data_IF_109755707525
#
_entry.id   IF_109755707525
#
_cell.length_a   1.000
_cell.length_b   1.000
_cell.length_c   1.000
_cell.angle_alpha   90.00
_cell.angle_beta   90.00
_cell.angle_gamma   90.00
#
_symmetry.space_group_name_H-M   'P 1'
#
loop_
_entity.id
_entity.type
_entity.pdbx_description
1 polymer ?
#
# COMPACT_ATOMS: atom_id res chain seq x y z
N UNK A 1 2.68 -13.23 11.27
CA UNK A 1 1.16 -12.90 10.61
C UNK A 1 1.66 -13.81 9.34
N UNK A 2 0.63 -14.01 8.61
CA UNK A 2 0.69 -15.09 7.12
C UNK A 2 0.23 -13.25 6.07
N UNK A 3 1.20 -12.77 5.80
CA UNK A 3 0.57 -11.66 5.03
C UNK A 3 0.03 -11.66 3.44
N UNK A 4 -0.69 -11.07 2.49
CA UNK A 4 -0.49 -10.85 1.40
C UNK A 4 -0.23 -9.87 0.63
N UNK A 5 0.73 -9.88 -0.55
CA UNK A 5 1.81 -8.43 -0.88
C UNK A 5 2.09 -8.17 -2.17
N UNK A 6 1.81 -7.18 -2.72
CA UNK A 6 2.62 -7.00 -3.66
C UNK A 6 4.08 -6.59 -3.77
N UNK A 7 4.59 -7.95 -4.39
CA UNK A 7 5.84 -7.97 -4.65
C UNK A 7 6.82 -8.46 -3.12
N UNK A 8 6.36 -9.10 -2.36
CA UNK A 8 6.83 -9.59 -1.12
C UNK A 8 6.90 -8.43 -0.11
N UNK A 9 6.61 -7.29 -0.13
CA UNK A 9 6.38 -6.30 0.47
C UNK A 9 5.06 -5.34 1.08
N UNK A 10 5.36 -5.08 2.42
CA UNK A 10 3.68 -4.49 2.72
C UNK A 10 4.71 -3.37 2.93
N UNK A 11 4.15 -1.72 2.64
CA UNK A 11 3.74 -1.32 1.49
C UNK A 11 4.07 -2.41 0.36
N UNK A 12 3.28 -2.43 -1.02
CA UNK A 12 3.82 -2.64 -2.21
C UNK A 12 4.64 -1.70 -2.85
N UNK A 13 5.60 -2.00 -3.94
CA UNK A 13 6.29 -0.90 -4.46
C UNK A 13 5.82 0.70 -4.80
N UNK A 14 6.73 1.64 -4.58
CA UNK A 14 6.32 2.97 -5.12
C UNK A 14 6.24 3.29 -6.62
N UNK A 15 5.38 3.44 -6.79
CA UNK A 15 5.45 3.49 -8.54
C UNK A 15 5.46 5.07 -8.77
N UNK A 16 6.39 5.33 -9.55
CA UNK A 16 6.05 6.80 -10.43
C UNK A 16 6.64 7.16 -11.58
N UNK A 17 5.79 7.90 -12.03
CA UNK A 17 5.40 8.07 -13.65
C UNK A 17 4.96 9.31 -13.32
N UNK A 18 5.39 9.77 -15.04
CA UNK A 18 4.58 11.41 -15.03
C UNK A 18 2.84 11.75 -15.44
N UNK A 19 2.63 12.65 -15.51
CA UNK A 19 1.41 13.13 -15.90
C UNK A 19 1.58 12.78 -17.52
N UNK A 20 0.68 12.34 -18.44
CA UNK A 20 0.22 11.95 -20.00
C UNK A 20 1.26 10.73 -19.85
N UNK A 21 1.65 9.97 -19.26
CA UNK A 21 1.96 8.48 -19.61
C UNK A 21 0.71 7.55 -19.66
N UNK A 22 1.04 6.42 -20.47
CA UNK A 22 0.70 5.63 -20.87
C UNK A 22 1.71 4.28 -20.64
N UNK A 23 0.79 3.83 -19.19
CA UNK A 23 1.26 2.76 -18.49
C UNK A 23 1.24 1.79 -18.64
N UNK A 24 1.18 0.24 -18.68
CA UNK A 24 0.89 -0.95 -18.57
C UNK A 24 1.07 -1.49 -17.87
N UNK A 25 0.04 -2.23 -17.01
CA UNK A 25 0.06 -2.94 -15.59
C UNK A 25 0.21 -4.29 -16.27
N UNK A 26 1.49 -5.15 -15.59
CA UNK A 26 1.59 -6.33 -15.71
C UNK A 26 0.97 -6.90 -14.12
N UNK A 27 0.05 -7.97 -13.78
CA UNK A 27 -0.32 -8.39 -12.47
C UNK A 27 0.06 -9.69 -12.81
N UNK A 28 1.16 -10.77 -11.88
CA UNK A 28 0.79 -11.87 -12.01
C UNK A 28 0.64 -12.23 -10.38
N UNK A 29 0.08 -13.44 -10.71
CA UNK A 29 -0.49 -14.29 -9.13
C UNK A 29 0.62 -15.06 -8.96
N UNK A 30 0.99 -15.60 -7.40
CA UNK A 30 1.85 -16.80 -7.73
C UNK A 30 1.19 -17.95 -7.89
N UNK A 31 2.14 -18.72 -7.98
CA UNK A 31 0.94 -20.38 -8.21
C UNK A 31 1.02 -21.04 -6.53
N UNK A 32 1.61 -20.47 -5.90
CA UNK A 32 1.10 -21.10 -4.64
C UNK A 32 0.51 -19.95 -3.32
N UNK A 33 -0.39 -18.90 -4.03
CA UNK A 33 -1.05 -18.23 -3.60
C UNK A 33 -2.77 -18.55 -3.75
N UNK A 34 -3.22 -18.51 -2.26
CA UNK A 34 -4.48 -19.55 -2.13
C UNK A 34 -5.85 -18.67 -2.72
N UNK A 35 -5.35 -17.30 -3.35
CA UNK A 35 -6.18 -16.44 -3.59
C UNK A 35 -6.12 -15.65 -4.66
N UNK A 36 -7.50 -15.37 -5.61
CA UNK A 36 -7.35 -14.38 -6.52
C UNK A 36 -6.90 -13.37 -5.87
N UNK A 37 -6.18 -12.41 -6.93
CA UNK A 37 -5.60 -11.31 -6.70
C UNK A 37 -5.85 -10.19 -7.28
N UNK A 38 -5.93 -9.09 -7.46
CA UNK A 38 -6.53 -7.72 -8.34
C UNK A 38 -5.76 -6.48 -8.24
N UNK A 39 -6.05 -5.73 -8.68
CA UNK A 39 -4.94 -4.77 -8.65
C UNK A 39 -6.32 -2.99 -8.72
N UNK A 40 -6.15 -2.65 -7.54
CA UNK A 40 -7.39 -0.70 -8.18
C UNK A 40 -6.17 -0.01 -8.03
N UNK A 41 -5.83 0.86 -8.77
CA UNK A 41 -5.18 2.22 -8.77
C UNK A 41 -6.46 3.39 -9.04
N UNK A 42 -6.36 3.94 -8.05
CA UNK A 42 -6.82 5.13 -7.49
C UNK A 42 -6.34 6.36 -8.71
N UNK A 43 -5.85 6.01 -9.22
CA UNK A 43 -4.99 7.06 -10.93
C UNK A 43 -5.63 6.69 -11.87
N UNK A 44 -6.36 5.86 -12.03
CA UNK A 44 -7.06 5.28 -13.41
C UNK A 44 -8.36 5.81 -13.17
N UNK A 45 -8.81 6.29 -14.27
CA UNK A 45 -10.10 6.53 -14.55
C UNK A 45 -10.45 4.97 -15.43
N UNK A 46 -11.56 4.89 -14.63
CA UNK A 46 -11.94 3.72 -15.30
C UNK A 46 -12.45 2.53 -14.27
N UNK A 47 -13.27 1.38 -15.11
CA UNK A 47 -13.73 0.50 -14.19
C UNK A 47 -12.81 0.19 -13.16
N UNK A 48 -13.49 0.00 -11.99
CA UNK A 48 -12.34 -0.43 -10.55
C UNK A 48 -10.95 -0.21 -10.45
N UNK A 49 -10.61 0.87 -11.18
CA UNK A 49 -9.53 1.69 -11.59
C UNK A 49 -8.05 -0.01 -11.86
N UNK A 50 -8.96 -0.59 -12.92
CA UNK A 50 -8.15 -1.63 -13.41
C UNK A 50 -8.53 -2.95 -12.51
N UNK A 51 -8.96 -3.05 -11.64
CA UNK A 51 -9.35 -4.60 -11.27
C UNK A 51 -10.33 -5.16 -11.39
N UNK A 52 -11.58 -4.85 -12.28
CA UNK A 52 -12.26 -5.61 -13.53
C UNK A 52 -11.54 -6.32 -14.24
N UNK A 53 -10.52 -5.90 -14.78
CA UNK A 53 -10.00 -6.50 -15.55
C UNK A 53 -8.44 -7.41 -15.11
N UNK A 54 -8.28 -7.34 -14.01
CA UNK A 54 -6.55 -7.63 -13.04
C UNK A 54 -7.58 -9.15 -12.19
N UNK A 55 -8.95 -9.77 -11.89
CA UNK A 55 -9.10 -10.16 -11.38
C UNK A 55 -7.81 -11.86 -11.71
N UNK A 56 -6.65 -11.98 -11.47
CA UNK A 56 -5.77 -13.02 -11.36
C UNK A 56 -5.68 -14.11 -10.59
N UNK A 57 -6.27 -15.27 -11.10
CA UNK A 57 -6.20 -16.69 -10.34
C UNK A 57 -4.46 -17.10 -10.48
N UNK A 58 -4.45 -17.88 -8.77
CA UNK A 58 -3.01 -18.82 -8.51
C UNK A 58 -2.17 -18.79 -10.06
N UNK A 59 -0.79 -18.58 -9.81
CA UNK A 59 -0.13 -19.17 -11.23
C UNK A 59 -0.73 -18.13 -12.71
N UNK A 60 -1.78 -17.42 -12.74
CA UNK A 60 -1.78 -16.70 -14.01
C UNK A 60 -1.22 -15.55 -14.19
N UNK A 61 -1.35 -14.46 -14.87
CA UNK A 61 -1.10 -13.60 -15.17
C UNK A 61 -2.40 -12.34 -16.11
N UNK A 62 -2.55 -11.05 -16.14
CA UNK A 62 -3.29 -10.28 -16.54
C UNK A 62 -2.42 -8.87 -16.80
N UNK A 63 -2.93 -7.94 -17.85
CA UNK A 63 -2.28 -6.68 -18.58
C UNK A 63 -3.28 -6.04 -18.65
N UNK A 64 -3.38 -4.81 -18.41
CA UNK A 64 -3.96 -3.44 -18.75
C UNK A 64 -3.03 -2.41 -18.94
N UNK A 65 -3.55 -0.96 -20.10
CA UNK A 65 -3.20 -0.12 -20.32
C UNK A 65 -4.14 1.05 -19.65
N UNK A 66 -3.31 2.06 -19.30
CA UNK A 66 -4.21 2.98 -18.50
C UNK A 66 -3.28 4.35 -19.24
N UNK A 67 -4.04 5.69 -19.20
CA UNK A 67 -3.08 6.35 -19.25
C UNK A 67 -3.47 7.76 -18.15
N UNK A 68 -2.71 8.18 -17.80
CA UNK A 68 -1.93 9.30 -16.17
C UNK A 68 -2.72 10.33 -16.73
N UNK A 69 -4.22 10.65 -15.99
CA UNK A 69 -4.37 11.46 -16.35
C UNK A 69 -4.38 13.34 -15.64
N UNK A 70 -4.08 12.17 -14.21
CA UNK A 70 -4.14 13.90 -13.32
C UNK A 70 -3.01 13.27 -12.83
N UNK A 71 -2.44 14.98 -11.85
CA UNK A 71 -1.31 14.64 -11.23
C UNK A 71 -1.65 14.12 -9.70
N UNK A 72 -0.63 14.01 -8.92
CA UNK A 72 -1.21 13.34 -7.49
C UNK A 72 -0.67 12.06 -6.70
N UNK A 73 -0.10 11.77 -5.62
CA UNK A 73 0.25 10.90 -5.06
C UNK A 73 -1.63 10.13 -5.13
N UNK A 74 -1.54 8.69 -5.19
CA UNK A 74 -2.34 8.10 -5.19
C UNK A 74 -2.20 6.42 -4.72
N UNK A 75 -3.29 6.35 -3.85
CA UNK A 75 -2.95 4.58 -3.20
C UNK A 75 -3.37 3.95 -4.32
N UNK A 76 -2.83 2.62 -4.61
CA UNK A 76 -3.49 1.62 -5.06
C UNK A 76 -3.81 -0.25 -4.34
N UNK A 77 -4.57 -0.56 -4.45
CA UNK A 77 -4.34 -1.95 -3.27
C UNK A 77 -5.18 -3.19 -4.45
N UNK A 78 -5.33 -4.47 -3.26
CA UNK A 78 -5.99 -5.25 -4.09
C UNK A 78 -8.09 -4.99 -3.84
N UNK A 79 -8.52 -5.22 -4.73
CA UNK A 79 -9.81 -4.95 -4.94
C UNK A 79 -10.35 -6.30 -5.08
N UNK A 80 -10.27 -7.51 -4.82
CA UNK A 80 -11.15 -8.71 -5.04
C UNK A 80 -11.63 -8.78 -3.70
N UNK A 81 -12.67 -9.41 -3.78
CA UNK A 81 -13.53 -9.38 -2.52
C UNK A 81 -13.45 -10.63 -1.61
N UNK A 82 -13.09 -10.66 -0.38
CA UNK A 82 -13.99 -9.24 0.77
C UNK A 82 -12.65 -7.88 0.42
N UNK A 83 -13.02 -6.78 -0.13
CA UNK A 83 -11.89 -5.86 -0.33
C UNK A 83 -11.52 -5.31 0.75
N UNK A 84 -11.82 -5.33 1.80
CA UNK A 84 -11.57 -5.12 3.37
C UNK A 84 -10.10 -5.79 3.67
N UNK A 85 -10.17 -7.60 3.88
CA UNK A 85 -9.81 -8.33 4.37
C UNK A 85 -8.12 -8.07 3.12
N UNK A 86 -8.33 -8.53 1.94
CA UNK A 86 -7.48 -8.08 1.26
C UNK A 86 -5.96 -7.01 1.24
N UNK A 87 -6.71 -5.57 1.87
CA UNK A 87 -6.11 -4.28 2.23
C UNK A 87 -5.72 -4.89 3.55
N UNK A 88 -6.51 -5.32 4.45
CA UNK A 88 -5.64 -5.50 6.20
C UNK A 88 -4.79 -6.49 5.97
N UNK A 89 -4.50 -7.44 4.85
CA UNK A 89 -3.13 -8.32 4.94
C UNK A 89 -2.03 -7.78 3.91
N UNK A 90 -2.04 -6.81 3.50
CA UNK A 90 -1.15 -5.79 3.25
C UNK A 90 -0.95 -5.63 1.63
N UNK A 91 -2.09 -6.05 1.11
CA UNK A 91 -2.15 -5.30 -0.61
C UNK A 91 -2.49 -3.95 -0.99
N UNK A 92 -1.52 -3.03 -0.25
CA UNK A 92 -1.43 -1.59 -0.52
C UNK A 92 -0.54 -0.70 -0.57
N UNK A 93 -0.28 -0.06 -1.80
CA UNK A 93 0.74 0.70 -2.12
C UNK A 93 0.42 2.21 -2.48
N UNK A 94 1.66 2.83 -3.13
CA UNK A 94 1.45 3.91 -3.76
C UNK A 94 1.84 4.37 -4.84
N UNK A 95 1.10 4.94 -6.24
CA UNK A 95 1.48 5.50 -7.14
C UNK A 95 1.51 6.91 -7.41
N UNK A 96 2.89 7.83 -7.70
CA UNK A 96 3.25 9.18 -7.83
C UNK A 96 3.14 9.37 -9.36
N UNK A 97 1.61 9.95 -9.40
CA UNK A 97 1.86 11.06 -11.04
C UNK A 97 2.44 12.24 -10.70
N UNK A 98 3.86 12.49 -11.15
CA UNK A 98 4.05 13.39 -11.26
C UNK A 98 3.78 15.20 -12.07
N UNK A 99 3.57 16.14 -12.03
CA UNK A 99 2.72 17.02 -12.69
C UNK A 99 3.89 17.00 -14.07
N UNK A 100 2.86 17.73 -14.94
CA UNK A 100 4.13 18.55 -15.96
C UNK A 100 5.10 19.08 -15.53
N UNK A 101 6.59 19.63 -15.97
CA UNK A 101 7.65 19.92 -15.33
C UNK A 101 8.53 19.49 -13.62
N UNK A 102 7.65 18.02 -13.09
CA UNK A 102 7.95 17.50 -12.18
C UNK A 102 7.76 18.32 -11.11
N UNK A 103 8.61 18.00 -9.86
CA UNK A 103 8.28 18.44 -8.37
C UNK A 103 9.98 19.11 -8.13
N UNK A 104 9.31 20.07 -7.34
CA UNK A 104 10.82 20.73 -6.50
C UNK A 104 11.73 19.62 -6.14
N UNK A 105 13.19 19.87 -6.05
CA UNK A 105 14.29 18.87 -5.71
C UNK A 105 14.10 18.91 -4.35
N UNK A 106 14.56 18.09 -3.50
CA UNK A 106 14.39 17.67 -1.55
C UNK A 106 15.81 16.98 -1.86
N UNK A 107 16.70 16.80 -0.76
CA UNK A 107 17.73 16.20 -0.71
C UNK A 107 17.67 14.64 0.05
N UNK A 108 15.97 14.37 0.13
CA UNK A 108 15.71 12.70 0.76
C UNK A 108 13.75 12.97 0.09
N UNK A 109 13.59 11.56 0.27
CA UNK A 109 12.46 11.55 -0.05
C UNK A 109 12.24 9.84 0.60
N UNK A 110 11.05 10.44 1.29
CA UNK A 110 10.42 8.77 2.37
C UNK A 110 9.21 7.93 1.45
N UNK A 111 8.89 6.72 1.80
CA UNK A 111 7.68 6.40 1.30
C UNK A 111 7.16 5.73 2.38
N UNK A 112 5.66 6.10 2.79
CA UNK A 112 5.35 5.52 4.19
C UNK A 112 3.78 5.40 4.12
N UNK A 113 3.59 4.10 4.68
CA UNK A 113 2.04 3.76 4.22
C UNK A 113 1.81 3.78 5.92
N UNK A 114 0.80 3.96 6.48
CA UNK A 114 0.02 2.77 7.78
C UNK A 114 -0.84 1.84 7.34
N UNK A 115 -0.97 1.10 8.31
CA UNK A 115 -2.24 -0.24 7.97
C UNK A 115 -2.57 -0.58 8.93
N UNK A 116 -3.30 -1.98 9.28
CA UNK A 116 -3.86 -2.21 10.33
C UNK A 116 -4.01 -3.72 10.17
N UNK A 117 -3.88 -4.14 11.55
CA UNK A 117 -3.61 -6.15 10.91
C UNK A 117 -4.79 -6.19 12.44
N UNK A 118 -5.64 -7.24 11.95
CA UNK A 118 -6.96 -7.56 12.29
C UNK A 118 -6.23 -8.56 12.91
N UNK A 119 -5.74 -8.85 13.96
CA UNK A 119 -5.17 -10.68 14.41
C UNK A 119 -6.41 -10.74 15.58
N UNK A 120 -6.60 -12.56 15.78
CA UNK A 120 -7.56 -13.04 16.07
C UNK A 120 -6.86 -13.28 17.53
N UNK A 121 -5.36 -13.37 17.79
CA UNK A 121 -5.02 -13.58 18.78
C UNK A 121 -4.64 -12.15 19.42
N UNK A 122 -4.55 -11.89 20.86
CA UNK A 122 -3.90 -10.61 22.06
C UNK A 122 -3.23 -10.16 21.13
N UNK A 123 -3.00 -8.84 21.16
CA UNK A 123 -1.77 -7.63 21.23
C UNK A 123 -0.45 -8.57 22.01
N UNK A 124 0.47 -8.32 21.50
CA UNK A 124 1.92 -9.10 22.22
C UNK A 124 1.79 -10.76 22.26
N UNK A 125 0.64 -11.39 21.63
CA UNK A 125 0.67 -12.77 21.83
C UNK A 125 2.11 -13.36 21.10
N UNK A 126 2.56 -14.38 21.34
CA UNK A 126 3.77 -15.07 20.20
C UNK A 126 3.06 -16.30 19.65
N UNK A 127 4.02 -16.50 18.15
CA UNK A 127 3.78 -17.53 17.84
C UNK A 127 3.00 -16.75 16.33
N UNK A 128 2.22 -17.63 15.50
CA UNK A 128 1.78 -17.21 14.27
C UNK A 128 0.27 -16.66 14.81
N UNK A 129 0.01 -15.24 14.26
CA UNK A 129 -1.10 -14.69 14.38
C UNK A 129 -1.82 -15.18 12.74
N UNK A 130 -3.28 -15.08 13.27
CA UNK A 130 -4.38 -15.24 12.17
C UNK A 130 -5.29 -14.55 12.08
N UNK A 131 -5.87 -14.54 10.88
CA UNK A 131 -6.54 -13.20 10.35
C UNK A 131 -8.03 -13.10 11.44
N UNK A 132 -8.72 -11.83 11.88
CA UNK A 132 -9.92 -11.94 12.46
C UNK A 132 -10.85 -11.42 11.77
N UNK A 133 -12.10 -11.62 10.88
CA UNK A 133 -12.90 -11.41 10.57
C UNK A 133 -13.98 -10.23 11.50
N UNK A 134 -14.10 -10.76 12.68
CA UNK A 134 -14.97 -9.95 13.31
C UNK A 134 -14.45 -8.79 13.69
N UNK A 135 -12.96 -8.61 14.23
CA UNK A 135 -12.24 -7.45 14.54
C UNK A 135 -12.09 -6.71 13.30
N UNK A 136 -11.80 -7.29 11.97
CA UNK A 136 -12.18 -6.25 11.06
C UNK A 136 -13.56 -5.18 10.97
N UNK A 137 -14.91 -6.17 11.10
CA UNK A 137 -16.13 -5.65 10.76
C UNK A 137 -16.26 -4.90 12.13
N UNK A 138 -15.47 -4.94 12.86
CA UNK A 138 -15.84 -4.06 14.31
C UNK A 138 -14.94 -3.19 14.38
N UNK A 139 -13.86 -2.78 13.49
CA UNK A 139 -13.15 -1.41 13.23
C UNK A 139 -12.21 -1.58 14.75
N UNK A 140 -11.64 -2.89 14.72
CA UNK A 140 -10.80 -2.99 16.30
C UNK A 140 -9.62 -3.86 15.84
N UNK A 141 -8.79 -2.96 15.09
CA UNK A 141 -7.62 -3.48 15.11
C UNK A 141 -6.47 -3.70 16.33
N UNK A 142 -5.59 -5.14 16.15
CA UNK A 142 -4.92 -5.85 17.16
C UNK A 142 -3.52 -4.13 17.34
N UNK A 143 -3.17 -4.13 15.94
CA UNK A 143 -2.01 -3.54 15.54
C UNK A 143 -2.49 -2.31 14.32
N UNK A 144 -1.31 -1.16 14.32
CA UNK A 144 -1.24 -0.40 13.58
C UNK A 144 0.52 0.14 13.82
N UNK A 145 0.55 0.17 12.20
CA UNK A 145 2.06 -0.01 11.61
C UNK A 145 1.97 1.14 10.47
N UNK A 146 3.07 1.46 10.37
CA UNK A 146 4.16 1.84 9.33
C UNK A 146 4.74 0.58 8.42
N UNK A 147 4.60 0.91 7.29
CA UNK A 147 5.57 -0.02 6.39
C UNK A 147 5.78 -1.56 6.79
N UNK A 148 4.59 -1.93 6.94
CA UNK A 148 4.10 -3.37 7.45
C UNK A 148 4.46 -4.06 8.65
N UNK A 149 4.92 -3.75 9.68
CA UNK A 149 5.76 -4.02 10.79
C UNK A 149 5.51 -2.79 12.20
N UNK A 150 5.54 -3.56 12.95
CA UNK A 150 5.50 -2.72 14.30
C UNK A 150 7.14 -2.13 14.17
N UNK A 151 8.14 -2.22 13.99
CA UNK A 151 9.52 -1.97 13.81
C UNK A 151 9.83 -1.38 12.58
N UNK A 152 9.30 -1.66 11.72
CA UNK A 152 9.46 -1.27 10.13
C UNK A 152 10.79 0.14 10.15
N UNK A 153 10.17 1.09 10.76
CA UNK A 153 10.25 2.42 10.66
C UNK A 153 11.89 2.91 11.92
N UNK A 154 11.73 1.92 12.44
CA UNK A 154 11.70 2.43 14.25
C UNK A 154 13.92 1.47 14.40
N UNK A 155 13.41 0.31 13.74
CA UNK A 155 14.31 -0.50 14.16
C UNK A 155 14.99 -1.18 12.69
N UNK A 156 14.57 -1.45 12.03
CA UNK A 156 14.51 -2.14 10.35
C UNK A 156 14.91 -0.97 9.32
N UNK A 157 14.51 -0.40 9.29
CA UNK A 157 14.94 0.56 8.06
C UNK A 157 14.42 2.52 8.59
N UNK A 158 15.19 2.93 9.23
CA UNK A 158 14.91 3.90 10.31
C UNK A 158 15.17 5.17 9.01
N UNK A 159 14.57 6.20 9.12
CA UNK A 159 14.91 7.14 8.52
C UNK A 159 15.57 8.10 8.89
N UNK A 160 16.41 8.29 8.30
CA UNK A 160 18.02 9.30 8.37
C UNK A 160 17.82 10.50 7.94
N UNK A 161 18.14 11.51 8.09
CA UNK A 161 18.49 12.76 7.41
C UNK A 161 19.56 13.81 8.51
N UNK A 162 20.55 14.29 7.66
CA UNK A 162 21.07 15.46 8.48
C UNK A 162 20.95 17.00 8.84
N UNK A 163 21.10 17.91 9.46
CA UNK A 163 20.71 18.90 9.51
C UNK A 163 21.24 19.96 8.12
N UNK A 164 19.65 20.56 8.49
CA UNK A 164 20.20 20.64 6.77
C UNK A 164 19.32 20.85 5.86
N UNK A 165 19.35 19.43 5.62
CA UNK A 165 18.34 18.65 4.63
C UNK A 165 16.69 18.58 4.64
N UNK A 166 16.48 19.27 2.87
CA UNK A 166 14.62 19.10 3.25
C UNK A 166 14.12 17.64 2.93
N UNK A 167 13.67 17.19 3.67
CA UNK A 167 12.72 15.99 3.54
C UNK A 167 11.42 16.02 2.95
N UNK A 168 10.76 15.11 2.12
CA UNK A 168 9.16 14.89 1.90
C UNK A 168 9.54 13.55 2.22
N UNK A 169 8.07 13.57 2.76
CA UNK A 169 7.46 12.13 3.29
C UNK A 169 6.08 12.00 2.15
N UNK A 170 6.19 10.64 1.44
CA UNK A 170 5.41 10.22 0.71
C UNK A 170 4.24 9.36 1.75
N UNK A 171 3.56 9.77 2.12
CA UNK A 171 2.33 9.18 3.38
C UNK A 171 1.60 8.82 2.97
N UNK A 172 0.62 8.15 3.12
CA UNK A 172 -0.53 7.18 2.75
C UNK A 172 -1.16 6.33 3.47
N UNK A 173 -2.20 5.94 3.63
CA UNK A 173 -2.95 5.07 4.76
C UNK A 173 -3.67 4.15 3.75
N UNK A 174 -2.82 2.76 3.86
CA UNK A 174 -3.65 1.73 3.30
C UNK A 174 -5.09 1.87 4.27
N UNK A 175 -4.95 1.88 4.84
CA UNK A 175 -6.43 1.68 6.00
C UNK A 175 -6.71 -0.57 6.39
N UNK A 176 -7.63 -0.83 6.36
CA UNK A 176 -8.83 -0.30 5.34
C UNK A 176 -9.74 0.59 6.02
N UNK A 177 -9.53 0.69 7.01
CA UNK A 177 -10.66 1.22 8.25
C UNK A 177 -10.55 2.82 8.54
N UNK A 178 -9.26 2.70 10.04
CA UNK A 178 -8.76 4.27 10.29
C UNK A 178 -8.64 5.46 9.80
N UNK A 179 -8.77 6.21 10.02
CA UNK A 179 -8.30 7.62 9.79
C UNK A 179 -6.52 7.75 10.43
N UNK A 180 -5.96 8.73 9.55
CA UNK A 180 -4.45 8.91 10.34
C UNK A 180 -3.94 10.19 10.49
N UNK A 181 -4.01 10.75 11.92
CA UNK A 181 -3.74 12.17 12.27
C UNK A 181 -2.11 12.14 12.09
N UNK A 182 -1.40 12.30 11.09
CA UNK A 182 -0.18 12.36 11.04
C UNK A 182 0.68 13.53 11.19
N UNK A 183 1.82 13.38 12.39
CA UNK A 183 2.45 14.04 12.63
C UNK A 183 4.09 13.84 12.49
N UNK A 184 5.16 14.48 12.76
CA UNK A 184 6.47 14.19 12.75
C UNK A 184 6.15 14.76 14.29
N UNK A 185 7.00 14.45 15.56
CA UNK A 185 7.46 14.93 16.57
C UNK A 185 8.60 15.54 16.19
N UNK A 186 8.48 16.91 17.01
CA UNK A 186 9.62 17.90 16.57
C UNK A 186 10.04 18.39 15.62
N UNK A 187 9.24 18.48 14.24
CA UNK A 187 8.93 19.31 12.96
C UNK A 187 7.91 20.13 13.03
N UNK A 188 7.64 20.82 12.21
CA UNK A 188 7.02 22.01 12.04
C UNK A 188 6.05 21.42 10.04
#
# INVERSE_FOLDING_TARGET
YKYWTFNNKVPGPFVRIRMGDTVTVKLRNAKDSAHIHSIDFHAVTGPGGGATVTQVAPGQNKSFTFKALHPGLFVYHCATPMVAQHIANGMYGMILVEPEGGMPEVDREFYVMQGELYTAQRYGAPGLHEFSLEKLLAENPGHLMFNGTMDALTKTYQMKANVGENVRIYFGVGGPNLTSSFHVIGEV
#
